data_IF_729902762363
#
_entry.id   IF_729902762363
#
_cell.length_a   1.000
_cell.length_b   1.000
_cell.length_c   1.000
_cell.angle_alpha   90.00
_cell.angle_beta   90.00
_cell.angle_gamma   90.00
#
_symmetry.space_group_name_H-M   'P 1'
#
loop_
_entity.id
_entity.type
_entity.pdbx_description
1 polymer ?
#
# COMPACT_ATOMS: atom_id res chain seq x y z
N UNK A 1 0.63 -7.68 -2.08
CA UNK A 1 1.07 -6.74 -2.02
C UNK A 1 2.53 -7.11 -1.14
N UNK A 2 3.63 -6.84 -0.91
CA UNK A 2 4.78 -7.15 -0.32
C UNK A 2 5.89 -6.40 -0.50
N UNK A 3 6.99 -6.08 0.90
CA UNK A 3 8.07 -5.28 1.10
C UNK A 3 8.55 -5.05 0.00
N UNK A 4 8.67 -7.08 -0.80
CA UNK A 4 9.59 -7.19 -2.12
C UNK A 4 9.38 -6.64 -3.22
N UNK A 5 8.02 -6.62 -3.55
CA UNK A 5 7.03 -6.12 -4.58
C UNK A 5 6.76 -5.26 -5.03
N UNK A 6 7.64 -3.96 -3.54
CA UNK A 6 7.48 -2.66 -3.68
C UNK A 6 9.00 -2.04 -4.30
N UNK A 7 9.71 -2.91 -3.51
CA UNK A 7 11.45 -2.88 -4.09
C UNK A 7 11.44 -3.26 -5.39
N UNK A 8 10.70 -4.21 -6.34
CA UNK A 8 11.25 -4.39 -7.24
C UNK A 8 10.17 -3.65 -8.45
N UNK A 9 9.15 -2.51 -7.81
CA UNK A 9 8.45 -1.89 -8.68
C UNK A 9 9.20 -0.10 -8.63
N UNK A 10 9.76 -0.47 -7.54
CA UNK A 10 10.82 1.18 -7.00
C UNK A 10 12.18 1.07 -7.99
N UNK A 11 12.66 -0.08 -8.13
CA UNK A 11 14.23 -0.49 -8.61
C UNK A 11 13.47 -0.50 -10.70
N UNK A 12 12.18 -1.14 -10.91
CA UNK A 12 11.83 -0.63 -12.47
C UNK A 12 12.00 0.73 -12.88
N UNK A 13 11.57 1.91 -11.27
CA UNK A 13 11.43 3.27 -11.69
C UNK A 13 10.50 3.74 -11.27
N UNK A 14 9.38 3.22 -10.57
CA UNK A 14 7.92 3.54 -10.02
C UNK A 14 8.51 4.59 -8.89
N UNK A 15 7.95 5.98 -8.77
CA UNK A 15 7.89 6.91 -7.52
C UNK A 15 6.31 6.84 -7.07
N UNK A 16 6.15 6.06 -6.76
CA UNK A 16 4.89 5.93 -6.03
C UNK A 16 4.44 4.65 -6.31
N UNK A 17 3.98 3.70 -5.79
CA UNK A 17 3.69 2.35 -5.40
C UNK A 17 2.14 1.79 -4.79
N UNK A 18 0.73 1.87 -6.28
CA UNK A 18 -0.08 1.95 -5.48
C UNK A 18 -0.51 0.60 -4.80
N UNK A 19 -0.57 0.28 -3.64
CA UNK A 19 -0.99 -1.00 -2.63
C UNK A 19 -2.42 -1.27 -2.38
N UNK A 20 -2.91 -2.90 -3.07
CA UNK A 20 -4.32 -3.49 -2.96
C UNK A 20 -4.55 -4.17 -3.52
N UNK A 21 -4.40 -5.14 -3.21
CA UNK A 21 -4.85 -7.16 -3.89
C UNK A 21 -6.16 -7.66 -3.01
N UNK A 22 -7.20 -7.19 -4.03
CA UNK A 22 -8.57 -8.04 -2.71
C UNK A 22 -8.51 -7.04 -1.38
N UNK A 23 -8.69 -5.98 -1.33
CA UNK A 23 -9.49 -5.02 -0.34
C UNK A 23 -10.69 -4.54 -0.64
N UNK A 24 -10.74 -4.03 -1.80
CA UNK A 24 -12.40 -2.64 -2.37
C UNK A 24 -13.68 -3.62 -1.66
N UNK A 25 -14.35 -2.97 -1.81
CA UNK A 25 -16.08 -3.18 -0.92
C UNK A 25 -16.45 -4.12 -2.68
N UNK A 26 -16.07 -3.67 -3.66
CA UNK A 26 -16.70 -4.48 -4.57
C UNK A 26 -15.43 -5.15 -5.39
N UNK A 27 -14.38 -5.54 -4.74
CA UNK A 27 -13.04 -6.65 -5.52
C UNK A 27 -13.44 -8.14 -5.18
N UNK A 28 -13.75 -8.55 -6.02
CA UNK A 28 -14.22 -10.15 -6.21
C UNK A 28 -12.82 -10.95 -5.95
N UNK A 29 -11.68 -10.33 -6.47
CA UNK A 29 -10.30 -11.59 -6.28
C UNK A 29 -10.34 -12.24 -5.04
N UNK A 30 -10.69 -11.56 -3.81
CA UNK A 30 -10.33 -12.61 -3.04
C UNK A 30 -11.20 -13.96 -3.17
N UNK A 31 -12.69 -13.76 -3.50
CA UNK A 31 -13.47 -14.77 -3.30
C UNK A 31 -13.01 -15.61 -4.76
N UNK A 32 -12.91 -15.40 -5.97
CA UNK A 32 -12.59 -15.85 -7.20
C UNK A 32 -11.37 -16.60 -7.11
N UNK A 33 -10.26 -16.26 -6.33
CA UNK A 33 -8.73 -16.71 -6.46
C UNK A 33 -8.49 -17.82 -4.89
N UNK A 34 -8.68 -16.68 -3.85
CA UNK A 34 -8.75 -17.16 -2.68
C UNK A 34 -7.13 -16.36 -1.94
N UNK A 35 -7.17 -15.15 -3.22
CA UNK A 35 -5.80 -14.71 -2.80
C UNK A 35 -6.03 -13.14 -2.96
N UNK A 36 -4.99 -12.66 -1.56
CA UNK A 36 -5.52 -11.31 -0.96
C UNK A 36 -4.39 -11.13 0.40
N UNK A 37 -4.27 -9.75 0.30
CA UNK A 37 -3.56 -9.53 1.58
C UNK A 37 -4.63 -8.81 2.78
N UNK A 38 -4.72 -8.82 3.94
CA UNK A 38 -5.03 -7.42 4.80
C UNK A 38 -4.77 -5.96 4.56
N UNK A 39 -5.54 -5.00 4.10
CA UNK A 39 -4.99 -3.79 3.36
C UNK A 39 -4.47 -3.11 4.50
N UNK A 40 -4.37 -2.89 5.86
CA UNK A 40 -3.52 -2.71 6.24
C UNK A 40 -2.16 -2.82 6.60
N UNK A 41 -2.45 -4.11 7.00
CA UNK A 41 -0.75 -4.65 7.14
C UNK A 41 -0.17 -4.24 5.73
N UNK A 42 -0.63 -4.52 4.81
CA UNK A 42 -0.02 -4.41 3.19
C UNK A 42 0.72 -3.27 2.87
N UNK A 43 -0.43 -2.01 3.14
CA UNK A 43 0.07 -0.50 3.32
C UNK A 43 1.38 -0.55 3.90
N UNK A 44 1.27 -0.57 5.44
CA UNK A 44 2.35 -1.06 6.47
C UNK A 44 3.60 -1.21 5.81
N UNK A 45 3.64 -2.37 5.54
CA UNK A 45 4.69 -3.24 5.29
C UNK A 45 5.23 -2.06 3.68
N UNK A 46 4.26 -2.17 2.63
CA UNK A 46 4.77 -1.00 1.71
C UNK A 46 5.40 -0.23 1.96
N UNK A 47 5.01 0.56 2.61
CA UNK A 47 5.77 2.16 2.96
C UNK A 47 6.85 2.15 3.58
N UNK A 48 6.98 1.09 4.87
CA UNK A 48 7.87 0.96 5.41
C UNK A 48 9.40 0.56 4.14
N UNK A 49 9.02 -0.05 3.25
CA UNK A 49 10.42 -0.47 2.35
C UNK A 49 10.06 0.84 1.30
N UNK A 50 9.09 1.78 0.96
CA UNK A 50 9.09 2.86 0.06
C UNK A 50 9.83 3.74 0.77
N UNK A 51 9.85 4.10 1.89
CA UNK A 51 10.47 4.91 2.97
C UNK A 51 12.02 4.73 2.61
N UNK A 52 12.52 3.61 2.74
CA UNK A 52 14.05 3.22 2.46
C UNK A 52 14.38 3.66 1.25
N UNK A 53 13.55 3.82 0.27
CA UNK A 53 14.16 3.94 -1.18
C UNK A 53 14.03 6.06 -1.29
N UNK A 54 13.41 6.61 -0.54
CA UNK A 54 12.98 7.89 -0.53
C UNK A 54 11.73 7.61 -1.83
N UNK A 55 10.95 6.86 -1.99
CA UNK A 55 9.48 6.37 -2.67
C UNK A 55 8.22 6.95 -1.87
N UNK A 56 6.96 6.44 -2.41
CA UNK A 56 5.95 6.61 -1.71
C UNK A 56 4.62 5.79 -1.93
N UNK A 57 3.75 5.54 -1.24
CA UNK A 57 2.82 4.45 -1.63
C UNK A 57 1.54 5.40 -1.70
N UNK A 58 0.63 4.69 -2.37
CA UNK A 58 -1.21 4.93 -2.44
C UNK A 58 -1.89 3.61 -1.95
N UNK A 59 -2.68 3.89 -0.92
CA UNK A 59 -3.37 3.06 -0.19
C UNK A 59 -4.60 2.65 -1.37
N UNK A 60 -4.93 1.27 -1.86
CA UNK A 60 -6.14 1.75 -2.95
C UNK A 60 -7.08 0.69 -2.19
N UNK A 61 -8.44 1.18 -2.04
CA UNK A 61 -9.33 0.36 -1.68
C UNK A 61 -9.22 0.04 -0.14
N UNK A 62 -10.44 -0.30 0.76
CA UNK A 62 -10.68 -1.07 2.11
C UNK A 62 -10.95 0.45 2.80
N UNK A 63 -11.36 1.72 2.52
CA UNK A 63 -11.51 2.47 3.24
C UNK A 63 -13.35 2.57 3.42
N UNK A 64 -13.45 2.20 4.50
CA UNK A 64 -14.82 2.45 4.91
C UNK A 64 -15.22 3.67 5.66
N UNK A 65 -14.71 4.28 6.37
CA UNK A 65 -14.91 5.33 7.27
C UNK A 65 -13.70 6.47 6.18
N UNK A 66 -13.55 8.06 6.45
CA UNK A 66 -12.74 8.79 6.23
C UNK A 66 -11.54 9.02 7.01
N UNK A 67 -12.13 8.40 7.94
CA UNK A 67 -11.07 8.33 9.45
C UNK A 67 -10.32 7.16 9.05
N UNK A 68 -10.16 5.98 8.50
CA UNK A 68 -9.52 4.93 8.61
C UNK A 68 -8.18 5.27 8.13
N UNK A 69 -7.61 5.79 6.88
CA UNK A 69 -7.02 5.96 6.62
C UNK A 69 -6.18 7.68 6.99
N UNK A 70 -6.34 7.79 7.95
CA UNK A 70 -6.22 9.19 9.12
C UNK A 70 -5.04 8.29 9.86
N UNK A 71 -3.93 7.32 9.45
CA UNK A 71 -2.62 7.38 10.04
C UNK A 71 -1.59 8.26 10.25
N UNK A 72 -1.10 9.16 10.95
CA UNK A 72 -0.66 10.30 10.81
C UNK A 72 0.53 10.35 9.96
N UNK A 73 0.02 11.23 8.62
CA UNK A 73 0.99 11.45 7.71
C UNK A 73 1.36 12.58 8.15
N UNK A 74 2.72 12.30 9.21
CA UNK A 74 3.82 13.51 9.52
C UNK A 74 4.35 13.69 7.87
N UNK A 75 4.23 15.00 7.45
CA UNK A 75 5.67 15.11 6.84
C UNK A 75 7.03 15.01 7.53
N UNK A 76 7.32 13.75 6.54
CA UNK A 76 8.14 13.51 6.54
C UNK A 76 9.51 15.35 5.99
N UNK A 77 9.64 15.57 7.32
CA UNK A 77 11.19 16.86 7.20
C UNK A 77 12.15 16.38 6.43
N UNK A 78 12.38 16.69 5.27
CA UNK A 78 13.67 16.19 4.74
C UNK A 78 14.65 17.28 5.60
N UNK A 79 15.41 16.67 6.55
CA UNK A 79 16.37 17.12 7.13
C UNK A 79 17.86 16.48 6.61
#
# INVERSE_FOLDING_TARGET
MSAEGTRDLVSAGADIVKVGVGPGAMCTTRMMTGVGRPQFSAVVECACEARKLDRHVWADGGSATPGMWRWRWRPVRRT
#
